data_IF_729741509778
#
_entry.id   IF_729741509778
#
_cell.length_a   1.000
_cell.length_b   1.000
_cell.length_c   1.000
_cell.angle_alpha   90.00
_cell.angle_beta   90.00
_cell.angle_gamma   90.00
#
_symmetry.space_group_name_H-M   'P 1'
#
loop_
_entity.id
_entity.type
_entity.pdbx_description
1 polymer ?
#
# COMPACT_ATOMS: atom_id res chain seq x y z
N UNK A 1 -16.69 7.09 5.29
CA UNK A 1 -16.27 7.69 4.83
C UNK A 1 -14.67 8.41 3.98
N UNK A 2 -13.73 7.98 5.45
CA UNK A 2 -12.21 8.32 5.40
C UNK A 2 -11.66 7.35 4.56
N UNK A 3 -12.13 6.31 4.20
CA UNK A 3 -11.50 4.92 3.15
C UNK A 3 -11.97 5.78 1.41
N UNK A 4 -12.86 5.94 1.34
CA UNK A 4 -13.47 6.61 -0.04
C UNK A 4 -12.50 7.48 -0.52
N UNK A 5 -12.54 8.49 0.65
CA UNK A 5 -11.49 9.36 0.25
C UNK A 5 -10.42 9.25 0.18
N UNK A 6 -9.78 8.24 0.74
CA UNK A 6 -8.19 7.54 0.55
C UNK A 6 -7.76 7.48 -0.78
N UNK A 7 -8.88 6.39 -1.27
CA UNK A 7 -8.83 5.79 -2.46
C UNK A 7 -9.09 7.26 -3.91
N UNK A 8 -9.76 8.07 -3.65
CA UNK A 8 -9.70 8.74 -4.40
C UNK A 8 -8.71 9.73 -4.42
N UNK A 9 -8.04 9.94 -3.30
CA UNK A 9 -6.59 10.74 -3.54
C UNK A 9 -5.17 9.70 -3.99
N UNK A 10 -5.31 8.49 -4.18
CA UNK A 10 -4.57 7.54 -4.42
C UNK A 10 -4.90 7.56 -5.66
N UNK A 11 -6.26 7.13 -6.33
CA UNK A 11 -6.06 7.32 -7.99
C UNK A 11 -5.94 8.33 -8.77
N UNK A 12 -6.08 9.76 -7.90
CA UNK A 12 -5.92 10.63 -8.54
C UNK A 12 -4.20 11.31 -8.86
N UNK A 13 -3.91 10.70 -7.74
CA UNK A 13 -1.94 10.95 -7.52
C UNK A 13 -1.51 10.08 -8.81
N UNK A 14 -2.19 8.69 -8.61
CA UNK A 14 -0.76 7.14 -9.92
C UNK A 14 -1.64 7.79 -10.70
N UNK A 15 -2.95 8.25 -11.29
CA UNK A 15 -3.32 9.24 -12.36
C UNK A 15 -2.87 10.26 -12.85
N UNK A 16 -2.02 11.41 -11.99
CA UNK A 16 -1.31 12.01 -12.44
C UNK A 16 0.02 11.79 -12.60
N UNK A 17 0.51 10.86 -11.73
CA UNK A 17 1.75 10.02 -12.35
C UNK A 17 1.82 9.18 -13.21
N UNK A 18 1.11 8.43 -14.08
CA UNK A 18 0.63 8.44 -14.89
C UNK A 18 0.97 8.84 -16.37
N UNK A 19 -0.16 10.28 -16.53
CA UNK A 19 -0.18 11.49 -17.52
C UNK A 19 1.20 11.96 -17.50
N UNK A 20 1.35 12.40 -16.44
CA UNK A 20 2.38 13.60 -16.26
C UNK A 20 3.79 13.18 -15.34
N UNK A 21 4.69 12.09 -15.38
CA UNK A 21 5.62 11.35 -15.04
C UNK A 21 6.64 12.57 -14.88
N UNK A 22 7.18 13.17 -15.92
CA UNK A 22 8.29 13.94 -15.96
C UNK A 22 8.08 15.60 -14.98
N UNK A 23 6.78 15.76 -15.09
CA UNK A 23 6.70 17.11 -14.27
C UNK A 23 6.59 16.96 -13.04
N UNK A 24 6.20 15.74 -12.26
CA UNK A 24 6.03 15.49 -11.54
C UNK A 24 7.29 15.26 -10.52
N UNK A 25 7.94 14.16 -11.52
CA UNK A 25 9.74 14.85 -10.97
C UNK A 25 10.20 15.82 -11.02
N UNK A 26 10.16 16.53 -11.94
CA UNK A 26 10.66 17.86 -11.84
C UNK A 26 10.53 18.78 -10.73
N UNK A 27 9.06 18.87 -10.57
CA UNK A 27 8.58 19.07 -9.82
C UNK A 27 8.96 19.26 -7.99
N UNK A 28 9.30 18.04 -7.94
CA UNK A 28 9.29 17.63 -6.58
C UNK A 28 11.01 17.25 -6.20
N UNK A 29 11.35 16.22 -7.23
CA UNK A 29 12.91 16.39 -7.12
C UNK A 29 13.70 16.91 -7.57
N UNK A 30 13.37 17.63 -9.10
CA UNK A 30 13.97 18.47 -9.73
C UNK A 30 14.73 17.37 -10.89
N UNK A 31 15.25 18.37 -12.01
CA UNK A 31 15.64 17.37 -14.01
C UNK A 31 16.79 16.17 -13.30
N UNK A 32 17.49 16.65 -12.60
CA UNK A 32 18.21 15.27 -12.30
C UNK A 32 18.02 13.85 -11.98
N UNK A 33 16.54 13.87 -11.44
CA UNK A 33 15.88 12.81 -10.99
C UNK A 33 15.28 12.20 -12.22
N UNK A 34 14.88 12.92 -13.38
CA UNK A 34 14.08 12.16 -14.76
C UNK A 34 14.36 11.27 -14.92
N UNK A 35 16.10 10.38 -15.03
CA UNK A 35 15.95 9.16 -15.17
C UNK A 35 14.94 8.04 -14.56
N UNK A 36 14.77 8.23 -13.21
CA UNK A 36 13.86 7.47 -12.59
C UNK A 36 11.83 7.20 -12.97
N UNK A 37 11.43 8.53 -13.98
CA UNK A 37 10.26 8.70 -14.05
C UNK A 37 9.53 7.55 -14.47
N UNK A 38 10.05 6.67 -14.85
CA UNK A 38 9.67 5.23 -15.53
C UNK A 38 8.69 4.50 -14.16
N UNK A 39 9.55 4.43 -12.97
CA UNK A 39 9.34 3.97 -11.53
C UNK A 39 8.36 4.59 -10.84
N UNK A 40 7.72 5.75 -11.47
CA UNK A 40 6.94 6.70 -10.63
C UNK A 40 5.74 6.26 -10.34
N UNK A 41 5.43 5.53 -11.64
CA UNK A 41 4.11 5.10 -11.67
C UNK A 41 3.58 3.86 -10.44
N UNK A 42 4.74 2.85 -10.49
CA UNK A 42 4.77 1.93 -9.51
C UNK A 42 4.94 2.35 -8.04
N UNK A 43 5.79 3.19 -7.82
CA UNK A 43 6.09 3.85 -6.40
C UNK A 43 4.05 4.22 -5.82
N UNK A 44 3.75 4.92 -6.81
CA UNK A 44 2.04 5.35 -6.28
C UNK A 44 1.50 4.75 -6.31
N UNK A 45 1.59 3.44 -6.87
CA UNK A 45 0.41 2.09 -6.47
C UNK A 45 1.30 1.55 -5.11
N UNK A 46 2.36 1.62 -5.14
CA UNK A 46 3.11 1.13 -3.82
C UNK A 46 2.48 1.51 -2.48
N UNK A 47 2.85 3.12 -2.73
CA UNK A 47 2.25 3.58 -1.51
C UNK A 47 0.25 4.06 -1.42
N UNK A 48 0.17 3.77 -2.70
CA UNK A 48 -1.60 3.82 -2.44
C UNK A 48 -1.97 2.30 -2.06
N UNK A 49 -1.35 1.87 -2.23
CA UNK A 49 -1.61 -0.04 -1.17
C UNK A 49 -1.59 -0.10 0.66
N UNK A 50 0.12 0.70 0.49
CA UNK A 50 0.33 0.85 1.91
C UNK A 50 -0.63 2.04 2.75
N UNK A 51 -1.05 2.99 2.07
CA UNK A 51 -2.24 4.09 2.82
C UNK A 51 -3.40 3.16 2.86
N UNK A 52 -3.81 2.27 2.02
CA UNK A 52 -4.87 1.84 1.88
C UNK A 52 -5.17 1.05 3.52
N UNK A 53 -4.01 -0.08 3.49
CA UNK A 53 -3.47 -1.21 4.59
C UNK A 53 -3.20 -0.27 5.89
N UNK A 54 -2.72 0.79 5.41
CA UNK A 54 -2.65 1.20 6.58
C UNK A 54 -4.16 1.96 7.63
N UNK A 55 -5.06 2.58 6.37
CA UNK A 55 -6.42 2.79 7.39
C UNK A 55 -7.11 1.50 7.31
N UNK A 56 -7.21 0.56 7.30
CA UNK A 56 -7.90 -0.76 7.57
C UNK A 56 -7.25 -1.14 9.32
N UNK A 57 -6.03 -1.55 9.27
CA UNK A 57 -5.13 -1.62 10.20
C UNK A 57 -5.79 -0.77 10.90
N UNK A 58 -5.45 0.94 11.35
CA UNK A 58 -6.15 1.80 11.78
C UNK A 58 -6.98 1.40 12.09
N UNK A 59 -8.51 1.14 11.39
CA UNK A 59 -10.00 1.06 12.00
C UNK A 59 -9.93 -0.15 13.08
N UNK A 60 -9.00 -1.42 12.59
CA UNK A 60 -9.22 -2.71 13.80
C UNK A 60 -8.68 -2.22 14.80
N UNK A 61 -7.54 -1.42 15.11
CA UNK A 61 -7.10 -1.12 16.27
C UNK A 61 -8.41 -0.36 16.95
N UNK A 62 -8.36 0.65 15.84
CA UNK A 62 -9.31 1.70 16.77
C UNK A 62 -10.90 0.74 17.54
N UNK A 63 -11.16 -0.26 17.33
CA UNK A 63 -12.43 -1.23 17.30
C UNK A 63 -11.91 -2.06 18.47
N UNK A 64 -10.74 -2.01 18.53
CA UNK A 64 -10.10 -3.28 19.80
C UNK A 64 -9.38 -4.50 19.33
N UNK A 65 -9.76 -4.43 18.07
CA UNK A 65 -8.88 -5.72 17.13
C UNK A 65 -7.32 -5.89 17.12
N UNK A 66 -6.47 -5.76 18.21
CA UNK A 66 -4.94 -5.60 18.43
C UNK A 66 -4.27 -6.17 17.70
N UNK A 67 -4.75 -7.54 18.03
CA UNK A 67 -4.27 -9.01 16.94
C UNK A 67 -4.28 -8.76 15.50
N UNK A 68 -4.64 -7.92 15.07
CA UNK A 68 -4.61 -7.73 13.54
C UNK A 68 -3.53 -7.19 13.31
N UNK A 69 -2.31 -6.43 14.14
CA UNK A 69 -1.04 -6.16 13.83
C UNK A 69 -0.07 -7.44 13.29
N UNK A 70 -0.11 -8.67 13.76
CA UNK A 70 0.38 -10.00 13.21
C UNK A 70 0.78 -9.93 11.44
N UNK A 71 -0.27 -9.39 10.95
CA UNK A 71 0.11 -8.78 9.79
C UNK A 71 0.41 -8.27 8.77
N UNK A 72 0.47 -6.89 9.06
CA UNK A 72 2.14 -6.10 8.80
C UNK A 72 3.38 -6.59 9.32
N UNK A 73 3.43 -7.31 10.50
CA UNK A 73 4.72 -7.50 10.63
C UNK A 73 4.97 -9.08 9.76
N UNK A 74 4.10 -9.87 9.80
CA UNK A 74 4.61 -10.81 8.70
C UNK A 74 4.91 -10.31 7.07
N UNK A 75 4.64 -9.24 6.69
CA UNK A 75 4.53 -8.04 5.66
C UNK A 75 5.47 -7.97 5.65
N UNK A 76 6.20 -6.88 6.44
CA UNK A 76 7.31 -6.32 6.48
C UNK A 76 8.67 -7.81 6.76
N UNK A 77 8.52 -8.62 7.20
CA UNK A 77 9.29 -9.63 7.60
C UNK A 77 9.68 -10.33 6.49
N UNK A 78 8.72 -10.30 5.54
CA UNK A 78 8.94 -10.62 4.01
C UNK A 78 8.77 -9.98 2.85
N UNK A 79 8.70 -8.56 2.89
CA UNK A 79 9.44 -8.03 2.48
C UNK A 79 10.86 -7.70 2.97
N UNK A 80 11.51 -7.66 3.38
CA UNK A 80 13.05 -7.63 4.24
C UNK A 80 13.59 -8.81 3.79
N UNK A 81 12.84 -10.18 3.72
CA UNK A 81 13.38 -11.13 3.15
C UNK A 81 14.17 -11.58 1.40
N UNK A 82 12.38 -10.58 0.96
CA UNK A 82 12.38 -10.67 -0.35
C UNK A 82 13.23 -9.42 -1.08
N UNK A 83 13.42 -8.44 -0.46
CA UNK A 83 14.47 -7.62 -1.03
C UNK A 83 15.99 -7.90 -0.53
N UNK A 84 16.20 -8.70 0.23
CA UNK A 84 17.09 -9.08 0.57
C UNK A 84 18.60 -10.06 -0.65
N UNK A 85 16.81 -11.08 -1.67
CA UNK A 85 17.27 -11.75 -2.49
C UNK A 85 16.60 -11.00 -3.75
N UNK A 86 16.22 -9.53 -4.09
CA UNK A 86 15.61 -9.02 -5.20
C UNK A 86 15.89 -7.95 -5.01
N UNK A 87 17.08 -7.03 -5.35
CA UNK A 87 17.16 -5.36 -4.97
C UNK A 87 18.06 -5.27 -6.39
N UNK A 88 18.53 -5.80 -7.53
CA UNK A 88 19.33 -5.61 -8.47
C UNK A 88 19.27 -4.25 -9.00
N UNK A 89 17.72 -3.31 -9.03
CA UNK A 89 17.61 -2.15 -9.51
C UNK A 89 16.42 -0.80 -8.58
N UNK A 90 16.24 -0.20 -8.89
CA UNK A 90 15.23 0.58 -8.12
C UNK A 90 13.52 0.43 -8.55
N UNK A 91 13.49 -0.03 -9.73
CA UNK A 91 12.22 -0.76 -10.28
C UNK A 91 12.16 -2.06 -9.41
N UNK A 92 13.14 -3.27 -9.45
CA UNK A 92 12.90 -4.32 -8.53
C UNK A 92 12.63 -3.83 -7.50
N UNK A 93 13.05 -2.68 -6.29
CA UNK A 93 12.88 -2.69 -5.16
C UNK A 93 11.15 -2.28 -5.04
N UNK A 94 10.97 -1.51 -5.99
CA UNK A 94 9.20 -1.05 -5.54
C UNK A 94 8.16 -1.82 -6.16
N UNK A 95 8.96 -2.68 -7.33
CA UNK A 95 7.46 -4.11 -7.39
C UNK A 95 7.61 -5.11 -6.33
N UNK A 96 9.07 -5.20 -5.93
CA UNK A 96 8.81 -6.57 -4.65
C UNK A 96 7.65 -5.60 -3.16
N UNK A 97 8.28 -4.36 -3.14
CA UNK A 97 7.46 -3.86 -2.08
C UNK A 97 5.81 -3.26 -2.27
N UNK A 98 5.96 -3.18 -3.67
CA UNK A 98 4.09 -3.06 -3.90
C UNK A 98 3.58 -4.73 -3.89
N UNK A 99 4.20 -5.81 -4.30
CA UNK A 99 3.57 -7.38 -4.13
C UNK A 99 3.28 -7.24 -2.76
N UNK A 100 3.76 -6.75 -1.64
CA UNK A 100 4.42 -7.56 -0.33
C UNK A 100 3.21 -6.38 0.14
N UNK A 101 2.47 -5.31 -0.16
CA UNK A 101 1.17 -4.36 0.33
C UNK A 101 -0.18 -4.71 0.20
N UNK A 102 -0.09 -5.05 -1.46
CA UNK A 102 -1.06 -5.94 -2.06
C UNK A 102 -1.28 -7.24 -1.32
N UNK A 103 -0.11 -8.28 -0.86
CA UNK A 103 -0.45 -9.34 -0.36
C UNK A 103 -0.95 -9.20 1.15
N UNK A 104 -0.55 -8.04 2.60
CA UNK A 104 -1.11 -7.63 3.36
C UNK A 104 -2.03 -6.92 3.26
N UNK A 105 -3.07 -6.18 1.74
CA UNK A 105 -3.83 -5.63 1.94
C UNK A 105 -5.46 -6.78 1.66
N UNK A 106 -4.78 -7.62 0.95
CA UNK A 106 -5.64 -9.03 0.53
C UNK A 106 -6.09 -9.13 2.08
N UNK A 107 -4.71 -9.84 2.86
CA UNK A 107 -4.84 -10.34 4.10
C UNK A 107 -5.62 -9.62 5.12
N UNK A 108 -5.58 -8.20 5.18
CA UNK A 108 -6.15 -7.43 5.83
C UNK A 108 -7.78 -7.26 5.85
N UNK A 109 -8.21 -7.27 4.41
CA UNK A 109 -9.63 -7.41 3.50
C UNK A 109 -10.44 -8.38 3.84
N UNK A 110 -9.66 -9.92 3.60
CA UNK A 110 -10.06 -11.42 4.77
C UNK A 110 -10.59 -10.95 5.72
N UNK A 111 -9.42 -10.40 6.90
CA UNK A 111 -9.58 -10.37 8.30
C UNK A 111 -10.65 -9.80 8.49
N UNK A 112 -10.86 -8.62 8.19
CA UNK A 112 -12.25 -7.39 8.55
C UNK A 112 -13.54 -8.17 7.62
N UNK A 113 -13.39 -9.10 6.82
CA UNK A 113 -14.77 -9.27 6.12
C UNK A 113 -15.03 -10.76 7.14
N UNK A 114 -14.27 -11.47 7.83
CA UNK A 114 -14.22 -12.37 8.56
C UNK A 114 -15.08 -12.03 10.17
N UNK A 115 -14.32 -10.80 10.06
CA UNK A 115 -14.91 -9.71 11.66
C UNK A 115 -15.91 -9.83 11.69
N UNK A 116 -16.29 -9.07 10.25
CA UNK A 116 -17.85 -8.31 9.97
C UNK A 116 -18.50 -9.98 9.92
N UNK A 117 -18.51 -10.61 9.30
CA UNK A 117 -19.47 -11.63 9.48
C UNK A 117 -19.66 -12.32 11.07
N UNK A 118 -18.51 -12.59 11.77
CA UNK A 118 -18.55 -12.86 13.08
C UNK A 118 -19.45 -12.46 13.87
N UNK A 119 -19.20 -10.81 13.97
CA UNK A 119 -20.29 -9.83 14.81
C UNK A 119 -21.37 -9.81 14.27
N UNK A 120 -21.73 -10.10 12.77
CA UNK A 120 -23.70 -10.18 12.67
C UNK A 120 -24.12 -11.41 13.27
N UNK A 121 -23.36 -12.64 12.95
CA UNK A 121 -24.18 -13.64 13.82
C UNK A 121 -24.15 -13.67 15.69
N UNK A 122 -23.67 -13.15 15.72
CA UNK A 122 -23.40 -12.79 17.55
C UNK A 122 -24.52 -11.86 17.83
N UNK A 123 -25.06 -11.29 16.89
CA UNK A 123 -26.46 -9.87 17.36
C UNK A 123 -27.56 -11.05 16.95
N UNK A 124 -27.64 -12.41 16.46
CA UNK A 124 -28.96 -12.78 15.89
C UNK A 124 -28.80 -13.67 16.86
#
# INVERSE_FOLDING_TARGET
MSFLAATAVCLTAVGFYYMWPGLAIELLYGKAYLVVRGELVWMGLFISAYTLSYLVVSFLLSVGRTKVVVLPILAAVAQLILLNTYHASMLQVVQVSLWCEISLFIGLAGYLGYYQLSHDYAKK
#
